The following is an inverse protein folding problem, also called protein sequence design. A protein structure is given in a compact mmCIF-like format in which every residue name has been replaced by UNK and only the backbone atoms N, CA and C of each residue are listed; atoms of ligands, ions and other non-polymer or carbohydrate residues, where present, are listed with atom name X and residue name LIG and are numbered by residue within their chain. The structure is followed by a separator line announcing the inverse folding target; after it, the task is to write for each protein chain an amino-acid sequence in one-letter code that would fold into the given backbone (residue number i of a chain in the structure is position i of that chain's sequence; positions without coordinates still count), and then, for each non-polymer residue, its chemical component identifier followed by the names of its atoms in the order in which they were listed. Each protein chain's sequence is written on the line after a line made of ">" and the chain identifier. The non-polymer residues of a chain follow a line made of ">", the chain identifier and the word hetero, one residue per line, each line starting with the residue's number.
data_IF_796360175522
#
_entry.id   IF_796360175522
#
_cell.length_a   1.000
_cell.length_b   1.000
_cell.length_c   1.000
_cell.angle_alpha   90.00
_cell.angle_beta   90.00
_cell.angle_gamma   90.00
#
_symmetry.space_group_name_H-M   'P 1'
#
loop_
_entity.id
_entity.type
_entity.pdbx_description
1 polymer ?
#
# COMPACT_ATOMS: atom_id res chain seq x y z
N UNK A 1 1.71 -8.71 -7.81
CA UNK A 1 0.74 -8.64 -7.20
C UNK A 1 -0.51 -8.14 -8.25
N UNK A 2 -1.65 -8.96 -8.12
CA UNK A 2 -2.67 -8.41 -9.11
C UNK A 2 -3.36 -7.24 -8.33
N UNK A 3 -3.09 -6.11 -9.80
CA UNK A 3 -4.11 -4.71 -9.67
C UNK A 3 -5.39 -5.21 -10.26
N UNK A 4 -6.35 -4.39 -9.26
CA UNK A 4 -7.84 -4.87 -9.71
C UNK A 4 -7.61 -4.01 -11.44
N UNK A 5 -7.10 -3.61 -11.55
CA UNK A 5 -6.91 -2.93 -13.39
C UNK A 5 -5.61 -3.87 -13.90
N UNK A 6 -6.38 -3.98 -15.32
CA UNK A 6 -5.94 -4.53 -16.57
C UNK A 6 -5.27 -5.99 -16.37
N UNK A 7 -5.84 -6.94 -15.12
CA UNK A 7 -5.14 -8.67 -14.58
C UNK A 7 -6.29 -9.68 -15.94
N UNK A 8 -5.51 -10.11 -16.33
CA UNK A 8 -6.20 -11.33 -16.94
C UNK A 8 -5.65 -12.57 -16.18
N UNK A 9 -7.07 -13.51 -16.35
CA UNK A 9 -7.28 -14.48 -15.98
C UNK A 9 -7.48 -15.65 -17.11
N UNK A 10 -6.84 -17.02 -15.72
CA UNK A 10 -7.18 -18.13 -17.01
C UNK A 10 -8.31 -18.14 -16.21
N UNK A 11 -9.15 -18.92 -17.57
CA UNK A 11 -11.13 -19.31 -16.67
C UNK A 11 -10.92 -20.69 -15.82
N UNK A 12 -9.64 -21.29 -16.16
CA UNK A 12 -9.38 -22.58 -14.63
C UNK A 12 -9.12 -22.21 -13.64
N UNK A 13 -8.12 -21.62 -13.21
CA UNK A 13 -7.86 -20.85 -12.39
C UNK A 13 -8.49 -20.10 -11.41
N UNK A 14 -9.42 -19.81 -11.77
CA UNK A 14 -11.15 -18.73 -11.16
C UNK A 14 -11.98 -20.10 -10.50
N UNK A 15 -11.96 -21.22 -11.68
CA UNK A 15 -12.75 -22.32 -11.40
C UNK A 15 -12.22 -22.93 -10.68
N UNK A 16 -10.47 -22.92 -10.12
CA UNK A 16 -9.98 -23.75 -8.85
C UNK A 16 -10.19 -22.57 -8.19
N UNK A 17 -9.81 -21.41 -7.82
CA UNK A 17 -10.43 -20.95 -6.58
C UNK A 17 -12.25 -21.17 -5.87
N UNK A 18 -12.91 -20.95 -6.88
CA UNK A 18 -14.34 -20.78 -6.57
C UNK A 18 -14.32 -22.62 -6.12
N UNK A 19 -14.22 -23.59 -6.47
CA UNK A 19 -14.22 -25.09 -6.05
C UNK A 19 -13.54 -25.52 -4.53
N UNK A 20 -11.99 -24.66 -4.15
CA UNK A 20 -11.17 -24.50 -3.36
C UNK A 20 -11.70 -23.72 -1.78
N UNK A 21 -12.55 -23.15 -2.34
CA UNK A 21 -12.78 -22.27 -1.07
C UNK A 21 -13.59 -22.76 -0.27
N UNK A 22 -13.87 -23.11 1.14
CA UNK A 22 -14.33 -23.25 2.13
C UNK A 22 -13.60 -24.76 2.67
N UNK A 23 -12.60 -25.32 1.83
CA UNK A 23 -11.90 -26.16 2.07
C UNK A 23 -10.00 -25.88 2.21
N UNK A 24 -9.67 -25.92 1.30
CA UNK A 24 -7.93 -25.40 1.02
C UNK A 24 -7.98 -24.10 1.37
N UNK A 25 -8.81 -23.03 1.02
CA UNK A 25 -8.68 -21.33 1.10
C UNK A 25 -9.67 -20.76 1.87
N UNK A 26 -9.91 -19.66 2.77
CA UNK A 26 -11.24 -18.67 3.25
C UNK A 26 -12.12 -18.48 2.07
N UNK A 27 -13.10 -18.62 2.14
CA UNK A 27 -14.38 -17.94 1.68
C UNK A 27 -15.44 -19.23 1.89
N UNK A 28 -16.32 -18.60 0.67
CA UNK A 28 -17.31 -19.62 0.56
C UNK A 28 -17.72 -20.22 -0.90
N UNK A 29 -17.57 -21.65 -0.88
CA UNK A 29 -17.78 -22.38 -1.97
C UNK A 29 -18.42 -22.06 -2.98
N UNK A 30 -18.08 -22.14 -4.21
CA UNK A 30 -18.87 -21.57 -5.46
C UNK A 30 -18.35 -20.09 -5.94
N UNK A 31 -17.64 -19.74 -4.89
CA UNK A 31 -17.22 -18.01 -4.95
C UNK A 31 -16.37 -17.58 -5.84
N UNK A 32 -16.07 -16.68 -6.40
CA UNK A 32 -14.70 -16.28 -7.19
C UNK A 32 -14.20 -15.63 -6.25
N UNK A 33 -14.76 -14.54 -6.15
CA UNK A 33 -14.32 -13.47 -5.55
C UNK A 33 -15.15 -13.45 -3.88
N UNK A 34 -13.95 -12.97 -2.70
CA UNK A 34 -14.91 -13.15 -1.35
C UNK A 34 -15.36 -11.42 -0.79
N UNK A 35 -16.61 -11.63 -0.64
CA UNK A 35 -17.36 -10.01 -0.50
C UNK A 35 -17.16 -9.61 0.71
N UNK A 36 -16.43 -10.63 1.85
CA UNK A 36 -16.16 -9.83 3.06
C UNK A 36 -14.42 -9.00 2.77
N UNK A 37 -13.47 -9.28 2.39
CA UNK A 37 -12.77 -8.76 1.43
C UNK A 37 -12.95 -6.89 1.04
N UNK A 38 -12.33 -6.13 1.74
CA UNK A 38 -11.95 -4.77 1.13
C UNK A 38 -11.04 -4.79 -0.17
N UNK A 39 -10.07 -5.50 -0.67
CA UNK A 39 -9.27 -5.76 -1.08
C UNK A 39 -9.35 -7.13 -2.40
N UNK A 40 -10.39 -7.10 -2.74
CA UNK A 40 -10.87 -8.21 -3.43
C UNK A 40 -9.70 -9.07 -4.52
N UNK A 41 -8.66 -7.78 -5.20
CA UNK A 41 -8.14 -8.16 -5.70
C UNK A 41 -6.40 -9.02 -5.11
N UNK A 42 -6.34 -8.15 -4.53
CA UNK A 42 -5.02 -8.65 -3.12
C UNK A 42 -5.51 -10.05 -2.89
N UNK A 43 -6.73 -10.31 -2.07
CA UNK A 43 -7.71 -11.31 -1.85
C UNK A 43 -7.23 -12.89 -2.60
N UNK A 44 -7.76 -12.64 -3.78
CA UNK A 44 -7.22 -13.15 -5.10
C UNK A 44 -5.56 -13.67 -5.56
N UNK A 45 -5.29 -12.26 -5.12
CA UNK A 45 -3.80 -12.58 -5.42
C UNK A 45 -3.03 -14.06 -4.66
N UNK A 46 -3.77 -13.35 -3.27
CA UNK A 46 -3.14 -14.68 -2.42
C UNK A 46 -3.71 -16.05 -2.28
N UNK A 47 -5.42 -16.57 -2.72
CA UNK A 47 -5.64 -17.16 -2.79
C UNK A 47 -5.08 -18.37 -3.80
N UNK A 48 -4.60 -17.42 -5.23
CA UNK A 48 -4.10 -18.28 -6.69
C UNK A 48 -2.52 -18.83 -5.94
N UNK A 49 -1.74 -17.34 -5.12
CA UNK A 49 -0.13 -17.90 -4.86
C UNK A 49 -0.71 -19.36 -3.88
N UNK A 50 -1.69 -19.57 -3.04
CA UNK A 50 -1.90 -20.52 -1.90
C UNK A 50 -1.78 -21.87 -2.71
N UNK A 51 -2.86 -21.63 -3.88
CA UNK A 51 -3.10 -23.03 -4.94
C UNK A 51 -1.53 -23.42 -5.29
N UNK A 52 -0.80 -22.82 -5.18
CA UNK A 52 0.22 -22.93 -6.41
C UNK A 52 0.14 -22.47 -8.18
N UNK A 53 -0.42 -21.09 -8.16
CA UNK A 53 -0.83 -20.44 -9.39
C UNK A 53 0.32 -19.42 -9.33
N UNK A 54 1.13 -19.25 -10.62
CA UNK A 54 2.30 -18.92 -11.31
C UNK A 54 1.45 -17.36 -11.59
N UNK A 55 1.88 -16.25 -11.06
CA UNK A 55 1.81 -14.88 -11.86
C UNK A 55 3.09 -13.93 -12.56
N UNK A 56 2.94 -13.21 -13.66
CA UNK A 56 3.87 -12.53 -14.06
C UNK A 56 3.03 -11.34 -14.06
N UNK A 57 4.23 -10.27 -13.92
CA UNK A 57 4.06 -8.74 -14.37
C UNK A 57 4.93 -8.57 -15.21
N UNK A 58 4.28 -8.63 -16.52
CA UNK A 58 5.54 -7.57 -17.92
C UNK A 58 5.49 -6.36 -17.86
N UNK A 59 6.81 -6.16 -17.86
CA UNK A 59 7.24 -4.58 -17.51
C UNK A 59 6.32 -3.52 -18.91
N UNK A 60 5.91 -4.56 -20.06
CA UNK A 60 5.32 -4.36 -21.09
C UNK A 60 3.82 -3.41 -20.88
N UNK A 61 2.92 -4.63 -19.86
CA UNK A 61 2.01 -4.13 -19.11
C UNK A 61 1.93 -2.77 -18.06
N UNK A 62 1.46 -1.70 -18.47
CA UNK A 62 1.66 -0.53 -17.40
C UNK A 62 0.25 -0.35 -17.58
N UNK A 63 -0.12 0.92 -16.72
CA UNK A 63 -1.56 1.09 -16.40
C UNK A 63 -1.09 2.37 -15.38
N UNK A 64 -1.70 3.38 -16.55
CA UNK A 64 -2.06 4.88 -15.78
C UNK A 64 -3.22 5.15 -15.16
N UNK A 65 -3.07 5.08 -13.88
CA UNK A 65 -4.77 5.00 -13.34
C UNK A 65 -4.40 7.03 -12.70
N UNK A 66 -5.73 7.43 -11.82
CA UNK A 66 -5.83 8.55 -11.79
C UNK A 66 -5.44 8.76 -9.94
N UNK A 67 -4.65 9.84 -10.31
CA UNK A 67 -4.20 10.08 -8.53
C UNK A 67 -5.43 10.60 -7.63
N UNK A 68 -5.60 10.81 -6.46
CA UNK A 68 -6.23 10.97 -5.71
C UNK A 68 -6.24 12.96 -5.90
N UNK A 69 -7.36 13.12 -6.01
CA UNK A 69 -6.97 14.96 -5.66
C UNK A 69 -6.65 15.71 -4.48
N UNK A 70 -6.82 14.98 -3.49
CA UNK A 70 -6.93 15.17 -1.99
C UNK A 70 -6.23 14.64 -0.94
N UNK A 71 -5.68 15.25 -0.08
CA UNK A 71 -5.20 14.33 0.97
C UNK A 71 -6.15 13.44 1.61
N UNK A 72 -7.35 14.39 1.86
CA UNK A 72 -8.17 12.97 2.40
C UNK A 72 -9.06 11.96 1.73
N UNK A 73 -8.95 12.18 0.43
CA UNK A 73 -9.47 11.12 -0.41
C UNK A 73 -8.34 9.77 -0.69
N UNK A 74 -6.57 10.56 -0.73
CA UNK A 74 -5.44 9.40 -0.46
C UNK A 74 -5.66 9.16 0.59
N UNK A 75 -6.03 9.09 1.74
CA UNK A 75 -5.71 9.03 3.37
C UNK A 75 -6.99 7.59 3.36
N UNK A 76 -8.34 8.20 2.70
CA UNK A 76 -9.15 6.56 2.64
C UNK A 76 -8.62 5.85 1.78
N UNK A 77 -8.32 6.12 0.66
CA UNK A 77 -7.61 4.68 -0.45
C UNK A 77 -6.16 4.23 0.51
N UNK A 78 -4.93 4.65 1.33
CA UNK A 78 -4.31 3.91 1.74
C UNK A 78 -4.67 3.27 2.88
N UNK A 79 -5.45 3.54 3.85
CA UNK A 79 -6.11 3.06 4.90
C UNK A 79 -6.73 1.80 4.58
N UNK A 80 -7.80 1.82 3.57
CA UNK A 80 -8.44 0.46 2.94
C UNK A 80 -7.39 -0.72 2.58
N UNK A 81 -6.25 -0.27 1.80
CA UNK A 81 -5.16 -1.06 1.16
C UNK A 81 -4.32 -1.70 2.43
N UNK A 82 -3.86 -0.99 3.37
CA UNK A 82 -3.87 -1.06 4.36
C UNK A 82 -4.18 -2.28 5.58
N UNK A 83 -5.40 -1.61 5.42
CA UNK A 83 -6.26 -2.76 6.00
C UNK A 83 -7.12 -3.88 5.38
N UNK A 84 -7.23 -3.94 4.28
CA UNK A 84 -7.16 -5.16 3.33
C UNK A 84 -6.31 -6.04 3.25
N UNK A 85 -5.12 -5.30 3.05
CA UNK A 85 -4.20 -6.06 3.19
C UNK A 85 -3.95 -6.96 4.51
N UNK A 86 -3.79 -6.54 5.69
CA UNK A 86 -3.68 -7.14 6.93
C UNK A 86 -4.63 -7.83 7.15
N UNK A 87 -5.56 -7.94 7.17
CA UNK A 87 -7.26 -8.44 7.10
C UNK A 87 -6.90 -9.68 6.07
N UNK A 88 -6.95 -9.87 4.75
CA UNK A 88 -6.61 -10.69 3.96
C UNK A 88 -5.31 -11.70 4.57
N UNK A 89 -4.42 -11.46 4.90
CA UNK A 89 -3.10 -11.85 5.57
C UNK A 89 -3.43 -12.86 6.81
N UNK A 90 -4.48 -11.92 7.76
CA UNK A 90 -4.77 -12.16 8.98
C UNK A 90 -5.59 -13.39 8.30
N UNK A 91 -6.58 -13.35 7.68
CA UNK A 91 -7.47 -15.03 7.28
C UNK A 91 -7.18 -15.99 6.90
N UNK A 92 -5.71 -15.63 5.58
CA UNK A 92 -5.33 -16.47 5.31
C UNK A 92 -3.65 -17.24 5.99
N UNK A 93 -3.70 -16.58 7.09
CA UNK A 93 -2.89 -16.79 8.25
C UNK A 93 -1.09 -17.13 7.61
N UNK A 94 -0.27 -17.37 8.85
CA UNK A 94 1.30 -17.37 8.81
C UNK A 94 1.62 -18.64 8.07
N UNK A 95 0.96 -18.52 6.05
CA UNK A 95 1.55 -19.73 5.33
C UNK A 95 2.82 -19.44 5.04
N UNK A 96 3.54 -20.44 4.41
CA UNK A 96 5.20 -20.07 3.53
C UNK A 96 5.17 -19.22 2.51
N UNK A 97 4.08 -18.88 2.17
CA UNK A 97 3.40 -18.04 0.99
C UNK A 97 3.13 -16.99 1.51
N UNK A 98 2.38 -16.58 2.42
CA UNK A 98 2.23 -15.41 3.20
C UNK A 98 3.73 -15.05 3.97
N UNK A 99 4.56 -15.74 4.37
CA UNK A 99 5.20 -14.95 5.15
C UNK A 99 5.86 -13.60 4.83
N UNK A 100 6.38 -13.82 2.89
CA UNK A 100 7.14 -12.48 2.54
C UNK A 100 6.46 -11.31 2.55
N UNK A 101 4.81 -11.71 2.63
CA UNK A 101 3.91 -10.42 2.64
C UNK A 101 3.70 -9.74 4.28
N UNK A 102 4.09 -11.12 5.05
CA UNK A 102 4.31 -10.77 6.38
C UNK A 102 5.19 -9.49 6.45
N UNK A 103 6.77 -10.50 6.11
CA UNK A 103 7.83 -9.91 6.32
C UNK A 103 8.03 -8.06 5.19
N UNK A 104 6.91 -7.83 4.51
CA UNK A 104 7.14 -6.75 4.01
C UNK A 104 5.93 -5.59 5.21
N UNK A 105 5.22 -6.20 5.76
CA UNK A 105 4.34 -5.37 6.72
C UNK A 105 4.98 -5.17 7.71
N UNK A 106 5.98 -6.67 8.36
CA UNK A 106 6.64 -6.02 9.33
C UNK A 106 8.23 -5.01 8.95
N UNK A 107 8.58 -4.95 7.88
CA UNK A 107 9.15 -3.83 7.11
C UNK A 107 8.55 -2.63 7.28
N UNK A 108 7.34 -2.77 6.98
CA UNK A 108 6.91 -0.70 6.69
C UNK A 108 6.83 -0.85 8.57
N UNK A 109 6.48 -1.39 9.42
CA UNK A 109 5.91 -1.43 10.82
C UNK A 109 7.86 -0.90 11.40
N UNK A 110 8.85 -1.67 10.99
CA UNK A 110 9.89 -1.28 11.44
C UNK A 110 10.64 0.13 10.59
N UNK A 111 10.02 0.30 9.64
CA UNK A 111 10.32 1.93 8.67
C UNK A 111 9.91 2.70 9.73
N UNK A 112 7.92 2.49 10.26
CA UNK A 112 7.77 3.66 11.55
C UNK A 112 8.67 3.63 12.38
N UNK A 113 8.95 2.63 13.12
CA UNK A 113 9.94 2.86 14.33
C UNK A 113 11.13 3.61 14.21
N UNK A 114 11.38 3.33 13.17
CA UNK A 114 13.19 3.85 12.84
C UNK A 114 13.01 5.18 12.06
N UNK A 115 12.10 6.24 11.58
CA UNK A 115 11.66 7.44 11.20
C UNK A 115 11.86 7.96 12.16
N UNK A 116 10.47 7.63 13.18
CA UNK A 116 9.72 8.02 14.82
C UNK A 116 11.49 8.63 15.20
N UNK A 117 12.06 6.79 15.68
CA UNK A 117 13.06 7.39 16.79
C UNK A 117 13.96 8.25 16.20
N UNK A 118 14.29 8.36 14.66
CA UNK A 118 15.14 9.15 14.13
C UNK A 118 14.90 10.58 14.22
N UNK A 119 13.93 10.71 14.14
CA UNK A 119 13.25 12.68 14.36
C UNK A 119 13.40 12.50 15.82
N UNK A 120 12.90 12.29 16.26
CA UNK A 120 12.97 11.80 17.95
C UNK A 120 14.34 12.10 18.72
N UNK A 121 15.27 11.59 18.38
CA UNK A 121 16.95 11.41 18.38
C UNK A 121 17.50 13.26 17.72
N UNK A 122 17.13 13.24 16.72
CA UNK A 122 17.36 14.61 16.36
C UNK A 122 16.36 15.74 16.89
N UNK A 123 15.36 15.63 17.59
CA UNK A 123 14.85 16.42 18.71
C UNK A 123 15.08 16.77 19.89
N UNK A 124 15.82 15.21 21.00
CA UNK A 124 16.11 15.39 21.44
C UNK A 124 17.58 16.35 21.43
N UNK A 125 18.75 15.58 20.38
CA UNK A 125 19.82 16.49 20.59
C UNK A 125 19.73 17.98 20.15
N UNK A 126 18.73 18.42 19.92
CA UNK A 126 18.68 19.99 19.07
C UNK A 126 17.86 20.84 20.54
N UNK A 127 17.37 19.80 21.91
CA UNK A 127 17.08 20.32 22.68
C UNK A 127 18.05 20.03 23.92
N UNK A 128 18.61 19.17 23.62
CA UNK A 128 19.83 18.51 24.64
C UNK A 128 20.95 19.51 24.60
N UNK A 129 21.34 19.61 23.49
CA UNK A 129 22.70 20.03 23.12
C UNK A 129 22.94 21.88 22.43
N UNK A 130 24.05 22.36 23.17
CA UNK A 130 23.97 23.94 22.76
C UNK A 130 24.75 24.01 21.72
N UNK A 131 25.18 22.72 21.08
CA UNK A 131 26.27 22.37 20.20
C UNK A 131 25.87 22.25 19.32
N UNK A 132 25.50 21.69 17.79
CA UNK A 132 25.17 21.27 16.77
C UNK A 132 26.23 20.04 16.77
N UNK A 133 26.08 18.38 16.49
CA UNK A 133 26.70 17.87 16.92
C UNK A 133 26.50 17.17 14.89
N UNK A 134 27.63 17.00 14.40
CA UNK A 134 27.72 16.25 13.42
C UNK A 134 28.18 15.05 13.17
N UNK A 135 26.96 14.28 12.26
CA UNK A 135 27.21 12.76 12.04
C UNK A 135 28.17 12.64 11.16
N UNK A 136 28.86 12.52 10.49
CA UNK A 136 29.42 12.27 8.77
C UNK A 136 28.83 10.83 8.15
N UNK A 137 28.77 9.85 9.36
CA UNK A 137 28.32 8.48 8.56
C UNK A 137 26.94 8.79 8.38
N UNK A 138 25.69 9.69 9.31
CA UNK A 138 24.70 9.45 8.75
C UNK A 138 24.22 10.24 7.80
N UNK A 139 24.94 11.41 7.90
CA UNK A 139 25.11 12.23 6.56
C UNK A 139 25.60 11.46 5.22
N UNK A 140 26.42 10.75 5.56
CA UNK A 140 27.11 9.93 3.80
C UNK A 140 25.69 8.93 3.79
N UNK A 141 25.27 8.42 4.37
CA UNK A 141 23.59 7.54 4.23
C UNK A 141 22.86 8.41 3.33
N UNK A 142 22.72 9.74 4.18
CA UNK A 142 21.53 10.37 3.68
C UNK A 142 21.67 10.92 2.33
N UNK A 143 22.88 11.51 1.85
CA UNK A 143 23.20 11.87 0.76
C UNK A 143 23.37 10.45 -0.17
N UNK A 144 24.00 9.47 0.31
CA UNK A 144 23.43 8.09 -1.19
C UNK A 144 21.70 7.77 -1.21
N UNK A 145 21.40 8.00 -0.39
CA UNK A 145 19.71 7.97 -0.75
C UNK A 145 19.10 9.03 -1.33
N UNK A 146 19.95 10.13 -0.91
CA UNK A 146 19.51 11.39 -1.56
C UNK A 146 19.64 11.19 -3.41
N UNK A 147 20.93 10.49 -3.99
CA UNK A 147 21.36 10.26 -4.73
C UNK A 147 20.27 9.05 -5.75
N UNK A 148 20.29 7.97 -4.97
CA UNK A 148 19.78 7.14 -5.39
C UNK A 148 18.07 7.74 -6.08
N UNK A 149 17.13 8.42 -5.01
CA UNK A 149 16.14 9.55 -5.27
C UNK A 149 15.89 9.71 -7.00
N UNK A 150 17.12 10.62 -6.60
CA UNK A 150 17.42 11.72 -7.78
C UNK A 150 17.83 10.98 -9.11
N UNK A 151 18.37 9.80 -9.27
CA UNK A 151 18.41 8.86 -10.18
C UNK A 151 17.09 7.84 -10.66
N UNK A 152 16.53 7.45 -9.70
CA UNK A 152 14.94 7.03 -9.80
C UNK A 152 14.08 7.93 -10.53
N UNK A 153 13.96 9.58 -10.08
CA UNK A 153 12.99 10.39 -10.63
C UNK A 153 13.80 10.79 -11.95
N UNK A 154 14.65 10.19 -12.93
CA UNK A 154 15.49 11.34 -13.78
C UNK A 154 14.32 11.25 -15.22
N UNK A 155 13.30 10.31 -15.10
CA UNK A 155 12.59 10.55 -16.30
C UNK A 155 11.44 11.17 -16.01
N UNK A 156 11.07 11.77 -14.44
CA UNK A 156 10.48 12.84 -14.31
C UNK A 156 10.28 14.12 -14.78
N UNK A 157 11.65 14.24 -14.98
CA UNK A 157 11.71 16.02 -15.64
C UNK A 157 12.60 16.94 -14.48
N UNK A 158 12.70 18.04 -14.87
CA UNK A 158 13.51 18.73 -13.50
C UNK A 158 12.75 19.14 -12.51
N UNK A 159 11.40 19.80 -12.73
CA UNK A 159 10.80 19.81 -11.41
C UNK A 159 11.05 18.46 -10.51
N UNK A 160 10.47 17.33 -11.16
CA UNK A 160 10.49 16.23 -10.32
C UNK A 160 12.07 16.24 -9.61
N UNK A 161 12.85 16.15 -10.38
CA UNK A 161 14.73 16.40 -9.71
C UNK A 161 14.84 17.31 -9.14
N UNK A 162 14.01 18.50 -8.81
CA UNK A 162 14.51 19.66 -7.86
C UNK A 162 13.22 18.80 -6.36
N UNK A 163 11.94 18.65 -6.42
CA UNK A 163 11.44 18.18 -5.92
C UNK A 163 11.86 16.94 -5.21
N UNK A 164 12.89 15.85 -5.52
CA UNK A 164 13.31 14.82 -5.18
C UNK A 164 14.62 15.07 -4.30
N UNK A 165 15.79 16.26 -5.02
CA UNK A 165 16.95 16.96 -4.11
C UNK A 165 16.16 17.30 -2.49
N UNK A 166 15.10 17.78 -2.70
CA UNK A 166 14.88 18.54 -1.57
C UNK A 166 14.54 17.59 -0.11
N UNK A 167 14.29 16.34 -0.44
CA UNK A 167 13.64 15.30 0.68
C UNK A 167 12.49 15.95 1.35
N UNK A 168 12.36 16.72 1.68
CA UNK A 168 11.51 17.37 2.35
C UNK A 168 9.95 16.80 2.39
N UNK A 169 9.33 17.16 0.88
CA UNK A 169 8.20 16.41 0.03
C UNK A 169 8.18 15.12 0.43
N UNK A 170 8.94 14.16 0.50
CA UNK A 170 9.04 13.06 0.42
C UNK A 170 9.21 12.43 2.12
N UNK A 171 9.76 13.58 2.45
CA UNK A 171 9.67 12.86 4.37
C UNK A 171 8.24 12.98 4.89
N UNK A 172 7.75 13.76 4.53
CA UNK A 172 6.59 14.44 4.49
C UNK A 172 5.65 13.27 4.18
N UNK A 173 5.38 13.21 3.04
CA UNK A 173 4.69 11.75 2.39
C UNK A 173 4.83 10.38 3.12
N UNK A 174 6.09 10.20 3.62
CA UNK A 174 6.41 9.25 4.28
C UNK A 174 5.82 9.14 5.60
N UNK A 175 6.21 10.34 6.38
CA UNK A 175 5.68 10.35 7.39
C UNK A 175 3.62 10.06 7.43
N UNK A 176 3.02 10.67 6.33
CA UNK A 176 1.84 10.84 6.55
C UNK A 176 1.43 9.13 5.82
N UNK A 177 2.15 7.89 5.29
CA UNK A 177 1.77 6.52 5.19
C UNK A 177 2.23 5.99 6.68
N UNK A 178 3.01 6.67 7.46
CA UNK A 178 2.98 5.70 8.70
C UNK A 178 2.31 6.44 9.59
N UNK A 179 2.01 7.55 9.57
CA UNK A 179 0.16 7.51 10.44
C UNK A 179 -0.89 6.82 9.87
N UNK A 180 -0.87 6.94 8.39
CA UNK A 180 -1.91 6.00 8.04
C UNK A 180 -1.67 4.55 8.73
N UNK A 181 -0.79 3.87 8.41
CA UNK A 181 -0.44 2.53 9.19
C UNK A 181 -0.91 2.73 9.96
N UNK A 182 0.06 3.51 11.40
CA UNK A 182 -0.35 3.15 12.87
C UNK A 182 -1.85 3.09 13.11
N UNK A 183 -2.56 4.10 12.60
CA UNK A 183 -3.99 4.22 12.44
C UNK A 183 -4.85 2.98 11.77
N UNK A 184 -4.20 2.19 10.68
CA UNK A 184 -4.98 1.19 10.52
C UNK A 184 -4.70 0.23 11.22
N UNK A 185 -3.56 -0.43 12.09
CA UNK A 185 -3.14 -1.28 12.95
C UNK A 185 -4.24 -1.03 14.41
N UNK A 186 -4.28 0.39 14.85
CA UNK A 186 -5.11 0.65 15.77
C UNK A 186 -6.72 0.73 15.39
N UNK A 187 -6.93 0.47 14.38
CA UNK A 187 -8.59 0.52 13.94
C UNK A 187 -8.35 -1.14 13.82
N UNK A 188 -7.62 -1.85 13.73
CA UNK A 188 -8.02 -3.38 13.29
C UNK A 188 -7.83 -3.77 15.56
N UNK A 189 -6.90 -3.39 15.74
CA UNK A 189 -6.94 -3.93 17.38
C UNK A 189 -8.03 -3.74 18.31
N UNK A 190 -8.34 -2.27 17.81
CA UNK A 190 -9.79 -1.83 18.38
C UNK A 190 -11.03 -2.53 17.81
N UNK A 191 -10.76 -3.78 16.71
CA UNK A 191 -12.30 -4.38 16.37
C UNK A 191 -13.08 -3.48 15.75
N UNK A 192 -12.62 -2.00 14.95
CA UNK A 192 -13.48 -1.43 14.71
C UNK A 192 -13.59 -2.26 13.45
N UNK A 193 -15.14 -2.75 12.51
CA UNK A 193 -15.70 -3.12 11.18
C UNK A 193 -15.30 -2.15 10.38
N UNK A 194 -14.68 -2.32 9.17
CA UNK A 194 -14.60 -1.71 8.12
C UNK A 194 -15.81 -1.47 7.37
N UNK A 195 -16.03 -0.10 7.42
CA UNK A 195 -17.26 0.55 6.75
C UNK A 195 -17.20 0.85 5.10
N UNK A 196 -17.40 0.56 4.39
CA UNK A 196 -17.76 1.18 3.13
C UNK A 196 -17.64 2.19 2.74
N UNK A 197 -16.93 2.90 2.26
CA UNK A 197 -16.96 4.81 2.32
C UNK A 197 -17.58 4.46 0.77
N UNK A 198 -18.53 4.69 0.41
CA UNK A 198 -19.44 4.91 -1.05
C UNK A 198 -18.73 6.52 -1.51
N UNK A 199 -18.22 6.66 -2.21
CA UNK A 199 -17.54 7.92 -2.94
C UNK A 199 -19.08 8.12 -3.42
N UNK A 200 -20.05 9.68 -3.14
CA UNK A 200 -21.11 10.01 -4.11
C UNK A 200 -20.77 10.14 -5.82
N UNK A 201 -20.90 9.85 -6.46
CA UNK A 201 -20.58 10.21 -7.49
C UNK A 201 -21.54 11.03 -8.15
N UNK A 202 -21.75 12.45 -8.03
CA UNK A 202 -22.58 13.15 -8.37
C UNK A 202 -22.71 12.51 -9.97
N UNK A 203 -24.34 12.16 -10.33
CA UNK A 203 -24.47 12.29 -11.92
C UNK A 203 -24.17 13.97 -12.41
N UNK A 204 -23.16 13.74 -13.33
CA UNK A 204 -23.67 14.91 -14.40
C UNK A 204 -24.38 14.87 -15.49
N UNK A 205 -25.15 15.52 -15.84
CA UNK A 205 -25.81 16.21 -16.59
C UNK A 205 -27.19 15.28 -18.03
N UNK A 206 -27.94 15.25 -17.48
CA UNK A 206 -29.37 14.55 -18.20
C UNK A 206 -29.06 15.12 -19.47
N UNK A 207 -29.29 13.95 -20.61
CA UNK A 207 -29.59 14.82 -22.17
C UNK A 207 -31.10 15.50 -21.93
N UNK A 208 -30.74 17.04 -22.60
CA UNK A 208 -32.04 18.02 -22.67
C UNK A 208 -32.37 17.02 -23.87
N UNK A 209 -34.19 16.75 -23.39
CA UNK A 209 -34.75 16.32 -24.89
C UNK A 209 -35.69 18.06 -25.10
N UNK A 210 -35.07 18.56 -26.57
CA UNK A 210 -36.27 19.45 -27.09
C UNK A 210 -36.72 18.30 -28.30
N UNK A 211 -38.23 18.85 -28.35
CA UNK A 211 -38.59 18.31 -29.37
C UNK A 211 -39.35 19.13 -30.50
#
# INVERSE_FOLDING_TARGET
>A
MLTGTASLFRPRALRTVAQSRGESIPGIRGDVYDTASLTEDNELTIALKSLGGLMISPMQCTVVTELMPNFRTLWAQRLRWQRGALENLGAYGATPQGLRYWAQQFGIGYGVIALSAYLLLILLMVLSLDNWVWFPFWLGIGVVFSIERVVTVWKGGWRARLLAVTLFPELFFDMFLNVVYVKGIIDISLGKQAKWKHLNHSPTGEPSKAG
#
